data_IF_763229731631
#
_entry.id   IF_763229731631
#
_cell.length_a   1.000
_cell.length_b   1.000
_cell.length_c   1.000
_cell.angle_alpha   90.00
_cell.angle_beta   90.00
_cell.angle_gamma   90.00
#
_symmetry.space_group_name_H-M   'P 1'
#
loop_
_entity.id
_entity.type
_entity.pdbx_description
1 polymer ?
#
# COMPACT_ATOMS: atom_id res chain seq x y z
N UNK A 1 -5.32 2.55 -3.88
CA UNK A 1 -5.34 3.04 -2.18
C UNK A 1 -4.61 4.06 -2.54
N UNK A 2 -3.71 3.76 -3.48
CA UNK A 2 -2.26 4.84 -3.96
C UNK A 2 -3.03 6.47 -4.13
N UNK A 3 -4.46 6.98 -4.07
CA UNK A 3 -4.98 8.45 -4.48
C UNK A 3 -4.72 8.72 -2.57
N UNK A 4 -5.62 7.99 -1.85
CA UNK A 4 -5.57 8.52 -0.88
C UNK A 4 -4.42 8.45 0.81
N UNK A 5 -3.17 8.10 0.11
CA UNK A 5 -1.71 7.50 0.42
C UNK A 5 -1.75 9.12 -0.10
N UNK A 6 -1.56 9.47 -1.52
CA UNK A 6 -1.09 10.95 -2.24
C UNK A 6 -1.52 12.10 -1.58
N UNK A 7 -2.92 11.84 -1.17
CA UNK A 7 -3.53 13.20 -1.00
C UNK A 7 -3.62 13.23 1.04
N UNK A 8 -3.74 12.53 1.50
CA UNK A 8 -2.98 11.98 2.78
C UNK A 8 -1.93 12.62 3.24
N UNK A 9 -0.78 12.48 3.15
CA UNK A 9 0.56 11.61 3.51
C UNK A 9 1.79 12.52 2.78
N UNK A 10 2.92 12.98 3.35
CA UNK A 10 3.91 13.41 2.81
C UNK A 10 4.88 12.29 1.77
N UNK A 11 5.51 12.64 0.89
CA UNK A 11 6.12 11.75 -0.09
C UNK A 11 6.99 10.68 0.77
N UNK A 12 6.76 9.18 0.74
CA UNK A 12 7.16 8.16 1.08
C UNK A 12 9.08 8.03 1.04
N UNK A 13 9.66 7.77 1.53
CA UNK A 13 11.52 8.03 1.48
C UNK A 13 11.59 6.70 1.94
N UNK A 14 10.93 5.27 2.45
CA UNK A 14 11.35 4.26 2.97
C UNK A 14 9.93 3.29 3.31
N UNK A 15 10.23 2.36 3.70
CA UNK A 15 9.43 1.18 3.85
C UNK A 15 9.01 1.23 5.41
N UNK A 16 8.74 1.93 6.42
CA UNK A 16 8.66 2.15 7.30
C UNK A 16 7.05 3.11 7.58
N UNK A 17 7.63 4.60 6.74
CA UNK A 17 6.50 5.54 6.54
C UNK A 17 5.34 5.30 5.63
N UNK A 18 6.00 4.10 4.77
CA UNK A 18 4.99 3.84 3.66
C UNK A 18 4.07 2.69 4.16
N UNK A 19 4.56 1.87 5.30
CA UNK A 19 3.88 1.02 6.11
C UNK A 19 2.90 1.85 6.88
N UNK A 20 3.31 2.52 7.82
CA UNK A 20 2.39 3.45 8.54
C UNK A 20 1.59 4.25 8.27
N UNK A 21 1.51 4.77 6.30
CA UNK A 21 0.61 5.36 5.89
C UNK A 21 -0.59 4.18 5.80
N UNK A 22 -0.36 3.44 5.14
CA UNK A 22 -1.32 2.16 4.80
C UNK A 22 -1.77 1.72 5.84
N UNK A 23 -1.44 1.54 7.10
CA UNK A 23 -2.07 0.96 8.02
C UNK A 23 -2.64 2.13 8.84
N UNK A 24 -2.56 3.73 9.10
CA UNK A 24 -3.56 4.30 8.91
C UNK A 24 -4.48 4.81 7.94
N UNK A 25 -4.31 4.33 6.98
CA UNK A 25 -5.76 4.18 6.32
C UNK A 25 -6.39 3.36 6.02
N UNK A 26 -6.11 2.27 6.19
CA UNK A 26 -6.47 1.25 6.75
C UNK A 26 -7.40 0.92 7.94
N UNK A 27 -7.35 0.99 8.93
CA UNK A 27 -7.75 1.62 10.87
C UNK A 27 -8.68 1.90 10.05
N UNK A 28 -9.44 2.91 9.30
CA UNK A 28 -10.99 3.09 9.07
C UNK A 28 -12.07 2.12 9.12
N UNK A 29 -11.51 0.75 8.34
CA UNK A 29 -11.66 -0.26 7.82
C UNK A 29 -11.74 -1.66 8.63
N UNK A 30 -10.70 -1.92 8.98
CA UNK A 30 -10.49 -3.31 9.72
C UNK A 30 -8.80 -3.17 9.83
N UNK A 31 -7.78 -4.43 10.67
CA UNK A 31 -6.76 -4.25 11.67
C UNK A 31 -5.88 -4.90 10.33
N UNK A 32 -5.21 -4.36 10.34
CA UNK A 32 -4.33 -5.14 9.00
C UNK A 32 -3.26 -6.53 9.90
N UNK A 33 -3.72 -7.46 9.12
CA UNK A 33 -2.76 -8.62 9.35
C UNK A 33 -1.62 -8.90 8.76
N UNK A 34 -1.59 -8.76 7.86
CA UNK A 34 -0.54 -9.14 6.74
C UNK A 34 -0.30 -7.68 5.51
N UNK A 35 1.03 -7.50 5.90
CA UNK A 35 1.45 -6.23 4.72
C UNK A 35 3.03 -6.64 4.27
N UNK A 36 2.85 -6.76 3.11
CA UNK A 36 4.28 -6.83 2.48
C UNK A 36 4.02 -5.78 1.27
N UNK A 37 5.64 -5.08 1.51
CA UNK A 37 5.91 -4.09 0.20
C UNK A 37 6.99 -4.30 -0.53
N UNK A 38 7.27 -4.44 -1.83
CA UNK A 38 8.17 -4.54 -2.67
C UNK A 38 8.54 -3.67 -3.72
N UNK A 39 9.65 -2.89 -3.30
CA UNK A 39 10.18 -2.05 -4.22
C UNK A 39 10.36 -2.42 -5.63
N UNK A 40 9.27 -1.91 -6.73
CA UNK A 40 9.67 -1.84 -8.39
C UNK A 40 9.94 -0.94 -8.78
N UNK A 41 10.87 -0.97 -9.64
CA UNK A 41 11.51 0.14 -10.53
C UNK A 41 10.91 -0.44 -11.87
N UNK A 42 9.77 0.54 -12.59
CA UNK A 42 8.73 0.34 -13.90
C UNK A 42 9.72 1.99 -14.51
N UNK A 43 10.66 1.60 -15.48
CA UNK A 43 11.44 2.46 -15.98
C UNK A 43 12.14 3.73 -14.93
N UNK A 44 11.94 4.87 -15.17
CA UNK A 44 12.23 5.80 -14.51
C UNK A 44 11.63 5.91 -13.08
N UNK A 45 10.58 5.52 -13.20
CA UNK A 45 9.49 5.93 -11.93
C UNK A 45 9.32 4.68 -11.19
N UNK A 46 10.24 4.76 -9.66
CA UNK A 46 10.03 4.00 -8.57
C UNK A 46 8.61 3.98 -7.57
N UNK A 47 8.11 2.84 -7.90
CA UNK A 47 7.05 2.21 -6.93
C UNK A 47 7.17 1.28 -6.10
N UNK A 48 6.04 1.56 -4.93
CA UNK A 48 6.45 0.08 -4.40
C UNK A 48 4.82 -0.66 -4.73
N UNK A 49 4.98 -2.48 -4.96
CA UNK A 49 3.96 -2.99 -5.12
C UNK A 49 3.86 -3.62 -3.90
N UNK A 50 2.36 -3.27 -3.13
CA UNK A 50 1.83 -3.63 -1.52
C UNK A 50 0.49 -4.85 -1.85
N UNK A 51 1.07 -5.67 -1.04
CA UNK A 51 0.34 -6.96 -0.52
C UNK A 51 -0.17 -6.84 0.73
N UNK A 52 -1.57 -7.09 0.97
CA UNK A 52 -1.94 -6.66 2.30
C UNK A 52 -3.22 -7.76 2.38
N UNK A 53 -3.75 -8.13 3.61
CA UNK A 53 -4.44 -8.61 4.23
C UNK A 53 -5.48 -7.68 5.36
N UNK A 54 -6.84 -7.54 5.35
CA UNK A 54 -7.52 -7.35 6.43
C UNK A 54 -7.45 -8.32 8.03
N UNK A 55 -8.11 -8.29 8.92
CA UNK A 55 -8.53 -8.94 9.74
C UNK A 55 -10.30 -9.78 9.39
N UNK A 56 -11.02 -8.91 8.32
CA UNK A 56 -12.35 -9.69 7.92
C UNK A 56 -12.26 -9.87 6.59
N UNK A 57 -13.04 -10.35 5.90
CA UNK A 57 -13.32 -10.43 4.43
C UNK A 57 -14.89 -8.94 4.09
N UNK A 58 -14.99 -8.62 5.11
CA UNK A 58 -16.14 -7.42 4.79
C UNK A 58 -15.39 -6.35 4.87
N UNK A 59 -13.83 -6.13 5.56
CA UNK A 59 -13.33 -4.77 5.93
C UNK A 59 -12.46 -4.72 4.40
N UNK A 60 -11.85 -6.05 3.57
CA UNK A 60 -11.09 -6.11 2.87
C UNK A 60 -12.51 -5.84 1.39
N UNK A 61 -13.48 -6.19 1.38
CA UNK A 61 -14.78 -6.01 0.70
C UNK A 61 -14.83 -4.37 0.54
N UNK A 62 -15.43 -3.34 1.53
CA UNK A 62 -15.01 -2.17 1.72
C UNK A 62 -14.07 -1.36 1.46
N UNK A 63 -12.82 -1.93 1.76
CA UNK A 63 -11.59 -1.27 0.99
C UNK A 63 -11.67 -1.28 -0.20
N UNK A 64 -11.88 -2.28 -1.15
CA UNK A 64 -11.57 -2.48 -2.73
C UNK A 64 -12.84 -1.98 -3.10
N UNK A 65 -13.91 -1.77 -2.35
CA UNK A 65 -14.98 -0.44 -3.37
C UNK A 65 -14.87 1.12 -3.63
N UNK A 66 -14.13 1.18 -2.29
CA UNK A 66 -13.76 2.63 -2.15
C UNK A 66 -12.34 3.11 -2.51
N UNK A 67 -11.20 1.89 -2.37
CA UNK A 67 -10.15 2.37 -2.78
C UNK A 67 -9.71 1.55 -4.45
N UNK A 68 -8.72 1.86 -4.88
CA UNK A 68 -8.58 1.08 -6.32
C UNK A 68 -7.47 0.38 -5.87
N UNK A 69 -8.08 -1.07 -5.22
CA UNK A 69 -7.31 -2.24 -4.60
C UNK A 69 -7.71 -3.52 -5.49
N UNK A 70 -7.07 -4.17 -5.81
CA UNK A 70 -7.40 -5.63 -6.37
C UNK A 70 -6.78 -6.42 -5.41
N UNK A 71 -8.24 -7.91 -5.99
CA UNK A 71 -7.44 -9.28 -5.54
C UNK A 71 -6.05 -9.77 -6.31
N UNK A 72 -5.51 -10.40 -5.34
CA UNK A 72 -4.11 -10.94 -6.15
C UNK A 72 -3.42 -12.02 -5.58
N UNK A 73 -3.49 -13.51 -5.98
CA UNK A 73 -2.94 -14.83 -5.35
C UNK A 73 -3.32 -14.66 -3.72
N UNK A 74 -4.75 -14.33 -3.32
CA UNK A 74 -4.67 -14.12 -2.25
C UNK A 74 -5.24 -13.35 -1.45
N UNK A 75 -3.96 -12.12 -1.65
CA UNK A 75 -3.46 -10.62 -1.01
C UNK A 75 -4.58 -9.44 -1.70
N UNK A 76 -4.79 -8.75 -0.89
CA UNK A 76 -5.16 -6.95 -1.55
C UNK A 76 -4.28 -6.66 -2.32
N UNK A 77 -3.75 -6.20 -3.27
CA UNK A 77 -2.72 -6.12 -4.20
C UNK A 77 -2.98 -4.32 -4.81
N UNK A 78 -2.16 -3.54 -4.58
CA UNK A 78 -2.20 -1.85 -4.97
C UNK A 78 -0.54 -1.51 -5.40
N UNK A 79 -0.58 -0.63 -6.13
CA UNK A 79 0.73 0.21 -5.79
C UNK A 79 0.83 1.57 -5.43
N UNK A 80 2.10 1.69 -4.69
CA UNK A 80 2.35 3.30 -4.06
C UNK A 80 3.50 3.68 -4.90
N UNK A 81 2.77 5.13 -4.75
CA UNK A 81 3.65 5.90 -5.64
C UNK A 81 4.92 6.22 -4.49
N UNK A 82 6.38 6.37 -4.85
CA UNK A 82 7.44 6.49 -3.80
C UNK A 82 8.16 7.86 -4.50
N UNK A 83 8.74 8.35 -3.06
CA UNK A 83 9.87 9.52 -3.72
C UNK A 83 10.98 9.04 -4.28
N UNK A 84 11.34 9.93 -5.62
CA UNK A 84 12.60 9.11 -6.31
C UNK A 84 14.03 8.72 -5.02
N UNK A 85 14.48 9.25 -4.01
CA UNK A 85 14.65 9.12 -2.94
C UNK A 85 14.67 7.86 -2.37
N UNK A 86 14.06 7.08 -2.61
CA UNK A 86 13.75 5.72 -1.86
C UNK A 86 14.77 5.26 -1.14
N UNK A 87 15.16 4.79 0.15
CA UNK A 87 16.40 4.29 0.47
C UNK A 87 15.91 2.51 0.83
N UNK A 88 14.84 2.24 0.78
CA UNK A 88 14.64 0.63 0.42
C UNK A 88 15.41 -0.35 -0.51
N UNK A 89 15.54 -1.42 -0.26
CA UNK A 89 16.01 -2.53 -1.09
C UNK A 89 14.81 -2.50 -2.29
N UNK A 90 15.52 -2.88 -3.66
CA UNK A 90 15.23 -2.98 -5.01
C UNK A 90 15.11 -4.36 -5.03
N UNK A 91 14.21 -5.37 -5.74
CA UNK A 91 13.61 -6.27 -5.92
C UNK A 91 13.75 -6.63 -7.35
#
# INVERSE_FOLDING_TARGET
MNKALKDGFPPFLNEQSLRSAIESVCAKYGKVTHLRILSVKVGQIRKCSCFLRLDSEAAEGELRSIHDVIRFAGDLHFFADVDERWTGPDM
#
